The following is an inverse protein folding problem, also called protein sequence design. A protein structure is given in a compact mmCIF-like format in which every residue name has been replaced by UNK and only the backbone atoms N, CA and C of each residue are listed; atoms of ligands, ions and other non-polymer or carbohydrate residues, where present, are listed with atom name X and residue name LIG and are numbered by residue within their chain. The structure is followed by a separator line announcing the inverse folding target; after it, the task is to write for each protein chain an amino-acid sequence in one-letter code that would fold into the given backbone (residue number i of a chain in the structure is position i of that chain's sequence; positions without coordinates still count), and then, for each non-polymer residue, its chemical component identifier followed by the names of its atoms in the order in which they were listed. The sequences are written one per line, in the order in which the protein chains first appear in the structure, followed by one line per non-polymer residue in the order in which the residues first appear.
data_IF_091507241553
#
_entry.id   IF_091507241553
#
_cell.length_a   1.000
_cell.length_b   1.000
_cell.length_c   1.000
_cell.angle_alpha   90.00
_cell.angle_beta   90.00
_cell.angle_gamma   90.00
#
_symmetry.space_group_name_H-M   'P 1'
#
loop_
_entity.id
_entity.type
_entity.pdbx_description
1 polymer ?
#
# COMPACT_ATOMS: atom_id res chain seq x y z
N UNK A 1 -4.81 3.83 -7.41
CA UNK A 1 -3.82 2.68 -8.17
C UNK A 1 -2.84 3.30 -8.59
N UNK A 2 -2.80 4.10 -9.97
CA UNK A 2 -1.55 4.74 -10.59
C UNK A 2 -0.39 5.04 -9.52
N UNK A 3 -0.71 5.52 -8.56
CA UNK A 3 0.05 5.73 -7.56
C UNK A 3 1.01 4.88 -6.75
N UNK A 4 0.64 3.66 -6.86
CA UNK A 4 0.81 2.61 -5.91
C UNK A 4 1.93 1.78 -7.04
N UNK A 5 1.66 2.16 -8.47
CA UNK A 5 2.62 1.49 -9.22
C UNK A 5 3.87 2.60 -9.45
N UNK A 6 3.65 3.44 -9.32
CA UNK A 6 4.88 4.13 -9.27
C UNK A 6 5.60 4.09 -8.45
N UNK A 7 4.99 4.12 -7.16
CA UNK A 7 5.78 3.72 -5.97
C UNK A 7 6.40 2.57 -5.47
N UNK A 8 5.43 1.44 -5.56
CA UNK A 8 6.30 0.20 -4.78
C UNK A 8 7.37 -0.64 -5.59
N UNK A 9 7.64 0.09 -6.70
CA UNK A 9 8.99 -0.85 -7.44
C UNK A 9 8.43 -2.28 -7.84
N UNK A 10 7.29 -2.78 -7.85
CA UNK A 10 6.80 -4.03 -8.58
C UNK A 10 6.88 -3.58 -10.14
N UNK A 11 7.25 -4.44 -10.82
CA UNK A 11 7.55 -3.97 -12.41
C UNK A 11 6.54 -4.35 -12.97
N UNK A 12 5.95 -5.68 -12.36
CA UNK A 12 4.43 -6.65 -12.96
C UNK A 12 3.65 -7.10 -11.69
N UNK A 13 3.01 -6.65 -11.52
CA UNK A 13 2.03 -6.93 -9.83
C UNK A 13 1.14 -8.20 -10.45
N UNK A 14 0.82 -9.47 -10.33
CA UNK A 14 0.66 -9.91 -10.81
C UNK A 14 -0.20 -10.27 -9.61
N UNK A 15 -0.63 -9.63 -8.28
CA UNK A 15 -1.72 -9.31 -7.24
C UNK A 15 -1.96 -8.05 -7.17
N UNK A 16 -2.77 -7.27 -6.59
CA UNK A 16 -3.39 -6.04 -6.54
C UNK A 16 -4.56 -6.10 -5.47
N UNK A 17 -4.59 -6.00 -4.41
CA UNK A 17 -5.76 -5.55 -3.16
C UNK A 17 -5.34 -4.69 -2.20
N UNK A 18 -6.86 -4.42 -1.63
CA UNK A 18 -6.67 -3.30 -0.75
C UNK A 18 -6.94 -4.43 0.76
N UNK A 19 -6.64 -3.54 1.63
CA UNK A 19 -7.16 -4.05 3.11
C UNK A 19 -7.52 -2.61 3.44
N UNK A 20 -9.17 -2.57 3.96
CA UNK A 20 -9.30 -1.23 4.89
C UNK A 20 -9.90 -1.76 6.13
N UNK A 21 -8.88 -0.92 7.03
CA UNK A 21 -8.54 -1.42 8.59
C UNK A 21 -9.41 -0.05 9.72
N UNK A 22 -10.17 -0.46 10.31
CA UNK A 22 -10.87 0.43 10.65
C UNK A 22 -9.84 1.35 11.71
N UNK A 23 -9.05 0.18 12.31
CA UNK A 23 -8.05 0.80 13.51
C UNK A 23 -6.70 0.59 12.50
N UNK A 24 -5.38 1.86 13.03
CA UNK A 24 -4.32 1.32 12.16
C UNK A 24 -3.39 1.49 13.46
N UNK A 25 -2.98 1.02 13.85
CA UNK A 25 -1.62 1.79 15.07
C UNK A 25 -0.91 2.58 14.18
N UNK A 26 0.22 2.30 13.08
CA UNK A 26 0.94 3.31 12.47
C UNK A 26 0.44 4.75 11.98
N UNK A 27 -1.04 4.65 12.34
CA UNK A 27 -1.89 6.25 11.60
C UNK A 27 -3.05 6.16 13.05
N UNK A 28 -2.55 5.98 14.21
CA UNK A 28 -2.82 6.62 15.97
C UNK A 28 -3.94 6.13 15.95
N UNK A 29 -4.15 4.78 15.59
CA UNK A 29 -5.07 3.83 15.69
C UNK A 29 -6.98 4.28 14.57
N UNK A 30 -6.44 5.39 13.88
CA UNK A 30 -7.48 6.26 12.50
C UNK A 30 -7.41 4.43 11.57
N UNK A 31 -9.11 4.66 10.65
CA UNK A 31 -9.48 4.22 9.73
C UNK A 31 -7.91 4.21 8.52
N UNK A 32 -7.25 3.42 8.37
CA UNK A 32 -6.55 3.18 7.18
C UNK A 32 -6.99 2.58 5.89
N UNK A 33 -6.64 2.80 4.38
CA UNK A 33 -6.36 2.21 3.16
C UNK A 33 -5.31 1.70 3.09
N UNK A 34 -4.73 0.08 3.36
CA UNK A 34 -3.33 -0.40 2.72
C UNK A 34 -3.85 -0.58 1.50
N UNK A 35 -2.50 -0.25 0.54
CA UNK A 35 -3.06 -0.98 -1.48
C UNK A 35 -1.70 -1.71 -1.24
N UNK A 36 -1.65 -2.85 -1.49
CA UNK A 36 -0.34 -3.63 -1.37
C UNK A 36 -0.64 -4.28 -3.58
N UNK A 37 0.47 -4.31 -3.85
CA UNK A 37 0.88 -4.62 -5.22
C UNK A 37 2.29 -5.68 -4.72
N UNK A 38 1.54 -6.80 -5.34
CA UNK A 38 2.38 -7.88 -5.52
C UNK A 38 3.02 -8.43 -7.03
N UNK A 39 4.33 -9.34 -6.78
CA UNK A 39 4.28 -10.38 -8.02
C UNK A 39 4.98 -11.46 -7.17
N UNK A 40 5.87 -12.39 -8.15
CA UNK A 40 6.15 -13.59 -8.00
C UNK A 40 7.98 -13.07 -7.32
N UNK A 41 8.55 -12.23 -7.36
CA UNK A 41 9.31 -11.79 -6.29
C UNK A 41 9.08 -10.99 -5.16
N UNK A 42 8.47 -10.31 -4.62
CA UNK A 42 7.94 -9.67 -3.46
C UNK A 42 7.23 -8.51 -4.07
N UNK A 43 6.88 -8.06 -3.03
CA UNK A 43 5.88 -6.81 -3.10
C UNK A 43 6.02 -5.87 -1.71
N UNK A 44 4.92 -4.35 -2.34
CA UNK A 44 5.46 -3.29 -1.47
C UNK A 44 3.84 -2.89 -1.19
N UNK A 45 3.74 -2.13 -0.11
CA UNK A 45 2.67 -1.43 -0.26
C UNK A 45 2.59 -0.07 0.51
N UNK A 46 1.08 0.44 -0.12
CA UNK A 46 1.48 2.44 1.10
C UNK A 46 -0.29 1.83 1.62
N UNK A 47 0.17 3.12 2.18
CA UNK A 47 -1.35 3.27 3.98
C UNK A 47 -1.34 4.72 3.04
N UNK A 48 -3.29 5.15 2.86
CA UNK A 48 -3.68 6.28 2.76
C UNK A 48 -4.58 6.35 3.75
N UNK A 49 -4.71 7.42 4.53
CA UNK A 49 -5.47 7.73 5.42
C UNK A 49 -7.31 8.17 4.70
N UNK A 50 -8.41 8.45 5.54
CA UNK A 50 -9.33 8.80 5.13
C UNK A 50 -9.83 9.99 3.67
N UNK A 51 -8.58 10.65 4.37
CA UNK A 51 -8.46 11.78 2.92
C UNK A 51 -8.15 11.52 1.81
N UNK A 52 -7.16 10.34 1.47
CA UNK A 52 -6.88 10.01 0.45
C UNK A 52 -5.25 10.18 0.48
N UNK A 53 -4.57 10.71 1.35
CA UNK A 53 -3.41 11.14 1.65
C UNK A 53 -2.20 10.03 1.89
N UNK A 54 -1.27 9.96 1.38
CA UNK A 54 -0.60 8.34 1.73
C UNK A 54 0.56 9.48 3.42
N UNK A 55 0.21 8.43 4.05
CA UNK A 55 1.33 8.15 5.30
C UNK A 55 2.41 7.53 5.14
N UNK A 56 2.19 6.51 4.66
CA UNK A 56 3.68 5.22 4.88
C UNK A 56 3.31 4.72 3.22
N UNK A 57 4.59 4.28 3.18
CA UNK A 57 5.25 3.43 1.32
C UNK A 57 5.88 2.73 1.96
N UNK A 58 5.96 1.47 1.98
CA UNK A 58 6.78 0.15 1.98
C UNK A 58 7.00 -0.15 0.47
N UNK A 59 7.83 0.20 -0.01
CA UNK A 59 8.58 -0.32 -1.53
C UNK A 59 9.07 -1.99 -1.02
N UNK A 60 8.93 -2.37 -2.46
CA UNK A 60 9.45 -3.95 -2.31
C UNK A 60 11.03 -3.55 -2.92
N UNK A 61 11.75 -4.58 -1.90
CA UNK A 61 12.88 -4.38 -2.11
C UNK A 61 14.08 -4.79 -3.24
N UNK A 62 13.17 -4.89 -4.10
CA UNK A 62 13.95 -4.91 -5.93
C UNK A 62 14.26 -4.17 -6.33
#
# INVERSE_FOLDING_TARGET
MRRAEKTLKVSKPTNRYVIAKASWTFNGDQPTMLVYLIDDYGGGYLAANRNGKVIKTVPASS
#
